data_IF_796982332787
#
_entry.id   IF_796982332787
#
_cell.length_a   1.000
_cell.length_b   1.000
_cell.length_c   1.000
_cell.angle_alpha   90.00
_cell.angle_beta   90.00
_cell.angle_gamma   90.00
#
_symmetry.space_group_name_H-M   'P 1'
#
loop_
_entity.id
_entity.type
_entity.pdbx_description
1 polymer ?
#
# COMPACT_ATOMS: atom_id res chain seq x y z
N UNK A 1 18.35 -13.43 10.02
CA UNK A 1 18.49 -14.37 10.82
C UNK A 1 19.13 -15.33 9.28
N UNK A 2 19.14 -15.49 8.61
CA UNK A 2 19.64 -16.90 7.69
C UNK A 2 21.23 -16.39 7.53
N UNK A 3 21.69 -15.42 7.26
CA UNK A 3 23.39 -14.61 7.92
C UNK A 3 23.35 -15.06 9.28
N UNK A 4 22.74 -15.58 9.68
CA UNK A 4 23.20 -16.08 11.36
C UNK A 4 23.54 -14.79 12.31
N UNK A 5 22.96 -13.35 11.95
CA UNK A 5 23.04 -12.13 12.71
C UNK A 5 21.82 -12.27 13.78
N UNK A 6 21.55 -12.17 15.10
CA UNK A 6 20.73 -11.56 15.69
C UNK A 6 19.76 -10.45 15.47
N UNK A 7 18.36 -11.22 14.78
CA UNK A 7 17.08 -10.51 13.97
C UNK A 7 16.24 -10.80 14.67
N UNK A 8 15.58 -9.30 15.27
CA UNK A 8 14.09 -9.36 16.08
C UNK A 8 13.20 -8.54 14.96
N UNK A 9 12.40 -9.17 14.65
CA UNK A 9 10.81 -8.34 13.99
C UNK A 9 9.68 -8.26 14.88
N UNK A 10 9.56 -6.72 15.03
CA UNK A 10 8.86 -6.24 15.54
C UNK A 10 7.41 -5.66 14.66
N UNK A 11 6.23 -6.09 14.92
CA UNK A 11 5.00 -6.24 14.47
C UNK A 11 4.29 -5.96 15.14
N UNK A 12 3.09 -5.05 14.99
CA UNK A 12 2.03 -4.75 15.91
C UNK A 12 0.85 -5.23 16.04
N UNK A 13 1.04 -5.97 14.83
CA UNK A 13 -0.32 -6.99 14.86
C UNK A 13 -0.06 -8.76 14.29
N UNK A 14 -0.26 -9.28 13.30
CA UNK A 14 0.47 -10.54 12.72
C UNK A 14 0.88 -10.47 11.30
N UNK A 15 1.72 -11.07 11.47
CA UNK A 15 2.99 -10.70 10.33
C UNK A 15 2.10 -10.42 8.75
N UNK A 16 2.18 -9.74 8.15
CA UNK A 16 1.46 -9.70 6.68
C UNK A 16 1.15 -8.19 6.26
N UNK A 17 0.94 -7.27 7.26
CA UNK A 17 0.08 -6.21 6.89
C UNK A 17 -1.18 -5.73 5.75
N UNK A 18 -0.79 -5.63 5.16
CA UNK A 18 -2.05 -4.93 4.21
C UNK A 18 -2.32 -6.41 3.28
N UNK A 19 -1.03 -6.76 3.04
CA UNK A 19 -1.53 -8.13 2.19
C UNK A 19 -2.52 -9.20 2.95
N UNK A 20 -2.74 -9.41 4.37
CA UNK A 20 -3.56 -9.89 4.78
C UNK A 20 -4.96 -9.56 4.41
N UNK A 21 -5.86 -8.15 4.06
CA UNK A 21 -6.56 -8.09 3.31
C UNK A 21 -6.90 -8.09 1.76
N UNK A 22 -6.09 -8.78 1.30
CA UNK A 22 -6.33 -9.09 -0.02
C UNK A 22 -6.97 -10.89 -0.33
N UNK A 23 -7.59 -10.97 -0.86
CA UNK A 23 -8.43 -12.63 -1.44
C UNK A 23 -7.55 -13.29 -1.65
N UNK A 24 -7.09 -13.16 -2.88
CA UNK A 24 -6.21 -13.68 -4.15
C UNK A 24 -5.54 -12.32 -4.49
N UNK A 25 -4.19 -13.35 -5.26
CA UNK A 25 -3.10 -12.73 -5.56
C UNK A 25 -3.13 -13.66 -6.42
N UNK A 26 -3.11 -13.00 -7.65
CA UNK A 26 -2.17 -14.15 -8.79
C UNK A 26 -1.36 -13.66 -9.38
N UNK A 27 -0.04 -12.35 -9.34
CA UNK A 27 0.72 -12.14 -9.74
C UNK A 27 2.04 -12.10 -8.67
N UNK A 28 2.17 -13.04 -7.71
CA UNK A 28 3.61 -13.45 -7.05
C UNK A 28 3.99 -14.30 -7.55
N UNK A 29 5.09 -14.31 -8.42
CA UNK A 29 5.56 -15.46 -9.14
C UNK A 29 6.19 -17.21 -8.33
N UNK A 30 5.93 -17.33 -8.81
CA UNK A 30 6.01 -19.59 -8.01
C UNK A 30 4.45 -19.84 -7.86
N UNK A 31 3.25 -19.03 -7.73
CA UNK A 31 2.10 -19.42 -7.86
C UNK A 31 1.07 -19.14 -9.07
N UNK A 32 0.92 -20.49 -9.75
CA UNK A 32 0.46 -20.00 -11.31
C UNK A 32 -1.05 -20.07 -10.78
N UNK A 33 -1.91 -20.68 -10.01
CA UNK A 33 -3.30 -20.49 -10.04
C UNK A 33 -3.59 -19.86 -8.97
N UNK A 34 -2.48 -18.67 -8.64
CA UNK A 34 -2.62 -17.78 -7.62
C UNK A 34 -2.54 -18.19 -6.16
N UNK A 35 -2.81 -17.07 -5.28
CA UNK A 35 -2.54 -17.62 -3.58
C UNK A 35 -3.44 -16.60 -2.88
N UNK A 36 -4.12 -17.02 -1.38
CA UNK A 36 -4.93 -15.91 -0.91
C UNK A 36 -3.76 -14.67 0.30
N UNK A 37 -3.62 -14.12 -0.04
CA UNK A 37 -2.71 -12.90 0.52
C UNK A 37 -2.48 -13.79 2.10
N UNK A 38 -3.22 -13.90 3.03
CA UNK A 38 -3.19 -14.76 4.44
C UNK A 38 -2.10 -16.02 4.09
N UNK A 39 -2.28 -17.13 3.02
CA UNK A 39 -1.55 -17.94 3.35
C UNK A 39 -0.13 -17.71 2.26
N UNK A 40 0.16 -16.45 1.56
CA UNK A 40 1.35 -16.14 1.02
C UNK A 40 2.08 -15.08 2.54
N UNK A 41 1.50 -15.03 3.50
CA UNK A 41 2.05 -14.48 4.27
C UNK A 41 2.48 -14.78 5.54
N UNK A 42 1.68 -16.32 5.57
CA UNK A 42 1.80 -17.15 6.63
C UNK A 42 3.60 -18.15 6.00
N UNK A 43 2.76 -18.69 5.02
CA UNK A 43 4.31 -19.30 4.45
C UNK A 43 5.84 -18.52 4.46
N UNK A 44 5.65 -17.48 4.12
CA UNK A 44 6.89 -16.20 4.41
C UNK A 44 7.77 -15.96 5.60
N UNK A 45 6.38 -16.00 7.09
CA UNK A 45 6.15 -16.17 8.02
C UNK A 45 7.17 -17.33 8.98
N UNK A 46 6.79 -18.57 8.14
CA UNK A 46 7.01 -19.98 8.41
C UNK A 46 8.34 -20.06 7.67
N UNK A 47 8.87 -19.82 7.11
CA UNK A 47 10.03 -19.33 6.19
C UNK A 47 10.97 -18.72 6.76
N UNK A 48 10.89 -17.57 7.24
CA UNK A 48 11.70 -16.64 8.05
C UNK A 48 12.16 -17.43 9.67
N UNK A 49 11.03 -17.72 10.63
CA UNK A 49 11.29 -18.69 11.62
C UNK A 49 12.23 -19.72 11.45
N UNK A 50 12.14 -21.01 10.84
CA UNK A 50 12.72 -21.80 10.25
C UNK A 50 14.35 -21.23 10.31
N UNK A 51 14.76 -20.40 9.99
CA UNK A 51 15.79 -19.70 9.91
C UNK A 51 16.05 -19.04 11.55
N UNK A 52 15.63 -19.16 12.39
CA UNK A 52 15.13 -18.57 13.86
C UNK A 52 15.26 -17.47 13.71
N UNK A 53 14.43 -16.35 12.88
CA UNK A 53 13.88 -15.35 13.20
C UNK A 53 12.85 -15.20 14.59
N UNK A 54 13.42 -14.06 15.52
CA UNK A 54 12.80 -13.93 16.59
C UNK A 54 11.76 -13.05 16.28
N UNK A 55 10.38 -13.10 16.73
CA UNK A 55 9.30 -11.78 16.20
C UNK A 55 8.63 -11.87 17.35
N UNK A 56 8.05 -10.46 17.69
CA UNK A 56 7.49 -9.68 18.87
C UNK A 56 6.33 -8.94 18.32
N UNK A 57 5.34 -9.46 18.75
CA UNK A 57 4.16 -8.53 18.93
C UNK A 57 3.87 -7.54 19.88
N UNK A 58 4.57 -6.10 19.36
CA UNK A 58 4.80 -5.21 20.24
C UNK A 58 4.50 -3.27 19.05
N UNK A 59 4.02 -2.46 19.90
CA UNK A 59 3.54 -1.67 19.01
C UNK A 59 5.17 -0.64 19.36
N UNK A 60 5.99 -0.20 18.17
CA UNK A 60 7.14 0.83 18.31
C UNK A 60 6.61 2.30 18.57
N UNK A 61 7.10 3.16 19.78
CA UNK A 61 6.17 4.51 20.25
C UNK A 61 7.20 5.59 19.51
N UNK A 62 8.68 4.79 19.15
CA UNK A 62 9.69 6.14 18.69
C UNK A 62 11.12 5.74 18.17
N UNK A 63 11.75 6.02 17.58
CA UNK A 63 12.94 5.21 17.24
C UNK A 63 13.77 6.61 16.99
N UNK A 64 15.27 6.11 18.16
CA UNK A 64 16.49 6.65 18.38
C UNK A 64 17.12 6.07 17.27
N UNK A 65 17.47 7.09 15.83
CA UNK A 65 18.45 6.52 15.37
C UNK A 65 20.06 7.55 15.11
N UNK A 66 19.79 8.00 16.20
CA UNK A 66 21.45 8.34 16.20
C UNK A 66 22.97 7.65 16.15
N UNK A 67 23.51 7.76 16.09
CA UNK A 67 24.84 7.23 16.80
C UNK A 67 25.08 5.54 16.04
N UNK A 68 26.40 4.81 16.41
CA UNK A 68 26.43 3.40 16.18
C UNK A 68 25.22 3.21 16.51
N UNK A 69 24.89 2.69 17.92
CA UNK A 69 23.56 2.52 18.35
C UNK A 69 22.52 3.01 18.01
N UNK A 70 21.53 1.88 17.63
CA UNK A 70 20.05 2.60 17.42
C UNK A 70 19.25 2.34 18.47
N UNK A 71 18.15 2.63 18.66
CA UNK A 71 17.55 2.69 19.79
C UNK A 71 15.31 2.73 19.41
N UNK A 72 14.83 1.38 19.74
CA UNK A 72 13.76 1.22 19.30
C UNK A 72 13.05 1.57 20.51
N UNK A 73 12.50 2.04 20.86
CA UNK A 73 11.19 1.82 22.26
C UNK A 73 9.97 1.91 21.90
N UNK A 74 9.18 0.67 22.66
CA UNK A 74 8.15 0.21 22.17
C UNK A 74 6.84 0.97 23.24
N UNK A 75 5.65 0.72 22.78
CA UNK A 75 4.95 1.20 23.91
C UNK A 75 5.06 1.20 25.38
N UNK A 76 5.38 -0.22 25.28
CA UNK A 76 4.97 -0.63 26.98
C UNK A 76 6.30 -0.21 27.81
N UNK A 77 7.19 0.47 26.99
CA UNK A 77 8.48 1.10 27.94
C UNK A 77 9.62 0.44 27.76
N UNK A 78 9.62 -0.64 27.16
CA UNK A 78 10.87 -1.47 26.74
C UNK A 78 11.44 -0.73 25.78
N UNK A 79 13.38 -0.58 26.05
CA UNK A 79 13.77 -0.49 24.88
C UNK A 79 14.84 -1.58 24.38
N UNK A 80 14.78 -1.84 22.91
CA UNK A 80 15.87 -2.56 22.38
C UNK A 80 16.87 -1.73 21.69
N UNK A 81 18.08 -2.12 22.14
CA UNK A 81 19.43 -1.78 21.17
C UNK A 81 19.96 -2.75 20.16
N UNK A 82 20.07 -2.09 19.02
CA UNK A 82 20.77 -2.74 17.66
C UNK A 82 21.16 -2.04 17.02
N UNK A 83 22.72 -2.65 16.17
CA UNK A 83 23.52 -1.92 15.32
C UNK A 83 23.10 -1.54 13.94
N UNK A 84 21.45 -2.06 13.49
CA UNK A 84 21.45 -1.78 12.73
C UNK A 84 19.53 -1.77 12.64
N UNK A 85 18.70 -1.20 11.66
CA UNK A 85 17.46 -0.79 11.81
C UNK A 85 16.67 -0.95 9.86
N UNK A 86 16.03 -1.73 10.00
CA UNK A 86 15.51 -2.02 8.77
C UNK A 86 13.71 -1.78 8.91
N UNK A 87 13.43 -0.59 8.25
CA UNK A 87 12.33 0.34 8.20
C UNK A 87 11.34 -0.26 6.76
N UNK A 88 10.42 -1.23 7.86
CA UNK A 88 9.57 -1.81 6.94
C UNK A 88 8.07 -1.69 6.89
N UNK A 89 7.44 -0.61 7.91
CA UNK A 89 6.23 -0.03 8.04
C UNK A 89 5.19 -0.28 6.93
N UNK A 90 5.24 0.04 5.78
CA UNK A 90 4.68 -0.22 4.47
C UNK A 90 3.81 1.57 4.53
N UNK A 91 2.56 0.88 3.90
CA UNK A 91 2.21 2.20 3.71
C UNK A 91 0.32 1.63 3.55
N UNK A 92 -0.34 2.64 3.92
CA UNK A 92 -2.09 2.44 3.51
C UNK A 92 -2.68 3.15 2.66
N UNK A 93 -3.81 3.08 1.79
CA UNK A 93 -4.65 3.91 1.10
C UNK A 93 -5.25 4.71 1.94
N UNK A 94 -5.23 6.23 1.22
CA UNK A 94 -6.47 6.75 2.40
C UNK A 94 -7.88 6.18 1.32
N UNK A 95 -8.65 6.62 2.49
CA UNK A 95 -10.30 5.70 2.73
C UNK A 95 -10.84 7.42 1.99
N UNK A 96 -12.02 6.75 2.08
CA UNK A 96 -13.05 8.18 1.91
C UNK A 96 -13.87 8.15 2.87
N UNK A 97 -13.53 6.84 4.01
CA UNK A 97 -14.20 7.26 5.56
C UNK A 97 -15.95 7.55 5.74
N UNK A 98 -16.60 6.21 4.52
CA UNK A 98 -18.07 6.65 3.98
C UNK A 98 -18.83 5.40 4.60
N UNK A 99 -19.87 4.91 5.11
CA UNK A 99 -20.51 4.46 5.15
C UNK A 99 -20.27 2.96 4.06
N UNK A 100 -20.17 1.62 4.27
CA UNK A 100 -20.12 0.83 3.41
C UNK A 100 -18.89 0.80 2.80
N UNK A 101 -17.70 1.42 3.07
CA UNK A 101 -16.70 1.53 2.82
C UNK A 101 -15.52 0.37 3.24
N UNK A 102 -15.74 0.31 4.86
CA UNK A 102 -14.87 -0.74 5.75
C UNK A 102 -15.49 -2.16 5.07
N UNK A 103 -17.06 -2.22 5.48
CA UNK A 103 -17.82 -3.49 5.70
C UNK A 103 -17.54 -4.06 3.88
N UNK A 104 -17.18 -3.24 2.64
CA UNK A 104 -17.17 -4.03 1.47
C UNK A 104 -15.90 -3.82 1.17
N UNK A 105 -14.79 -3.34 2.00
CA UNK A 105 -13.60 -3.91 1.46
C UNK A 105 -13.33 -5.58 1.11
N UNK A 106 -12.73 -5.83 -0.14
CA UNK A 106 -12.39 -7.02 -0.99
C UNK A 106 -13.60 -7.66 -0.89
N UNK A 107 -14.66 -7.00 -0.99
CA UNK A 107 -15.80 -7.61 -1.36
C UNK A 107 -16.75 -6.69 -2.63
N UNK A 108 -15.51 -6.00 -3.46
CA UNK A 108 -16.00 -5.02 -4.38
C UNK A 108 -15.24 -3.76 -4.43
N UNK A 109 -15.21 -3.07 -3.07
CA UNK A 109 -14.54 -2.13 -2.73
C UNK A 109 -12.66 -2.69 -2.79
N UNK A 110 -12.31 -1.89 -3.47
CA UNK A 110 -10.44 -2.09 -3.92
C UNK A 110 -9.52 -0.50 -3.58
N UNK A 111 -8.35 -0.77 -3.42
CA UNK A 111 -7.65 0.06 -3.20
C UNK A 111 -6.10 0.25 -4.50
N UNK A 112 -6.32 -1.07 -5.05
CA UNK A 112 -5.21 -1.83 -5.87
C UNK A 112 -5.79 -2.09 -7.62
N UNK A 113 -6.02 -0.92 -8.14
CA UNK A 113 -6.35 -1.75 -9.91
C UNK A 113 -5.72 -3.02 -10.64
N UNK A 114 -4.73 -2.61 -10.35
CA UNK A 114 -3.52 -3.71 -10.43
C UNK A 114 -3.96 -4.70 -9.83
N UNK A 115 -4.23 -4.92 -8.62
CA UNK A 115 -4.67 -6.35 -8.27
C UNK A 115 -5.73 -6.85 -8.27
N UNK A 116 -6.72 -5.76 -8.41
CA UNK A 116 -8.41 -6.50 -8.40
C UNK A 116 -8.71 -6.30 -9.31
N UNK A 117 -8.17 -5.67 -10.45
CA UNK A 117 -9.10 -5.27 -11.80
C UNK A 117 -9.65 -6.66 -13.14
N UNK A 118 -8.67 -7.95 -12.91
CA UNK A 118 -8.86 -9.00 -13.42
C UNK A 118 -10.10 -9.56 -12.96
N UNK A 119 -10.42 -9.24 -11.76
CA UNK A 119 -11.87 -9.45 -11.50
C UNK A 119 -13.39 -9.02 -11.49
N UNK A 120 -13.50 -7.73 -12.41
CA UNK A 120 -14.24 -6.94 -12.85
C UNK A 120 -14.53 -7.04 -14.40
N UNK A 121 -14.09 -8.61 -15.14
CA UNK A 121 -14.64 -8.28 -16.16
C UNK A 121 -16.19 -8.05 -16.27
N UNK A 122 -16.27 -7.20 -17.42
CA UNK A 122 -17.34 -6.75 -18.43
C UNK A 122 -18.56 -6.37 -17.23
N UNK A 123 -17.61 -6.22 -16.38
CA UNK A 123 -18.88 -5.58 -15.01
C UNK A 123 -18.58 -3.90 -15.23
N UNK A 124 -19.41 -2.96 -14.37
CA UNK A 124 -19.47 -1.23 -14.63
C UNK A 124 -18.99 -1.26 -12.92
N UNK A 125 -18.52 -0.34 -13.16
CA UNK A 125 -17.21 -0.24 -11.95
C UNK A 125 -16.99 1.41 -11.86
N UNK A 126 -16.97 1.87 -10.41
CA UNK A 126 -16.31 3.06 -10.29
C UNK A 126 -14.80 3.16 -9.66
N UNK A 127 -14.13 4.36 -9.97
CA UNK A 127 -12.54 5.09 -9.91
C UNK A 127 -13.60 6.40 -9.16
N UNK A 128 -13.22 6.42 -7.81
CA UNK A 128 -12.52 7.55 -6.49
C UNK A 128 -11.78 8.19 -7.23
N UNK A 129 -11.27 9.35 -7.80
CA UNK A 129 -10.10 10.45 -7.52
C UNK A 129 -10.18 10.99 -8.89
N UNK A 130 -8.68 11.67 -9.66
CA UNK A 130 -8.55 12.10 -10.09
C UNK A 130 -6.75 13.20 -10.33
N UNK A 131 -6.11 12.27 -9.62
CA UNK A 131 -5.10 12.30 -10.00
C UNK A 131 -4.12 11.44 -10.80
N UNK A 132 -2.73 11.74 -11.17
CA UNK A 132 -2.02 10.15 -12.09
C UNK A 132 -2.37 9.11 -11.97
N UNK A 133 -2.43 8.88 -10.92
CA UNK A 133 -2.64 7.27 -10.40
C UNK A 133 -4.27 6.83 -10.80
N UNK A 134 -5.34 7.81 -10.08
CA UNK A 134 -6.43 7.40 -10.76
C UNK A 134 -6.70 7.39 -12.14
N UNK A 135 -6.45 8.31 -12.51
CA UNK A 135 -6.91 8.37 -14.41
C UNK A 135 -5.85 7.37 -14.85
N UNK A 136 -4.62 7.09 -14.86
CA UNK A 136 -4.07 5.93 -15.22
C UNK A 136 -4.71 4.72 -15.08
N UNK A 137 -4.73 4.42 -13.77
CA UNK A 137 -5.38 3.28 -13.30
C UNK A 137 -7.11 2.96 -13.94
N UNK A 138 -8.05 4.11 -14.17
CA UNK A 138 -9.26 3.99 -14.71
C UNK A 138 -8.87 3.57 -16.43
N UNK A 139 -8.19 4.40 -16.98
CA UNK A 139 -7.66 3.30 -18.49
C UNK A 139 -7.45 2.07 -17.91
N UNK A 140 -6.18 1.79 -17.33
CA UNK A 140 -5.81 0.14 -17.39
C UNK A 140 -7.03 -0.61 -16.95
N UNK A 141 -7.75 -0.24 -16.04
CA UNK A 141 -9.72 -1.06 -15.53
C UNK A 141 -10.25 -1.10 -17.27
N UNK A 142 -10.07 -0.07 -17.71
CA UNK A 142 -11.06 -0.64 -19.46
C UNK A 142 -10.71 -1.82 -19.83
N UNK A 143 -9.18 -2.51 -19.80
CA UNK A 143 -9.17 -4.02 -20.40
C UNK A 143 -9.72 -5.05 -19.90
N UNK A 144 -10.42 -5.11 -18.53
CA UNK A 144 -11.35 -6.01 -18.12
C UNK A 144 -12.83 -5.41 -17.51
N UNK A 145 -13.11 -4.15 -17.15
CA UNK A 145 -14.31 -3.84 -16.79
C UNK A 145 -14.97 -3.29 -18.45
N UNK A 146 -16.28 -3.45 -18.56
CA UNK A 146 -17.16 -3.11 -19.57
C UNK A 146 -17.65 -1.41 -19.57
N UNK A 147 -17.53 -0.49 -18.59
CA UNK A 147 -17.60 0.57 -18.24
C UNK A 147 -17.11 0.97 -16.99
N UNK A 148 -16.55 2.29 -16.93
CA UNK A 148 -15.67 2.79 -15.91
C UNK A 148 -16.07 4.16 -15.56
N UNK A 149 -16.79 4.26 -14.12
CA UNK A 149 -17.30 6.00 -14.49
C UNK A 149 -16.02 6.32 -13.35
N UNK A 150 -15.46 7.60 -13.56
CA UNK A 150 -14.70 8.06 -12.81
C UNK A 150 -15.57 9.22 -12.02
N UNK A 151 -15.33 9.30 -10.62
CA UNK A 151 -15.79 10.57 -10.01
C UNK A 151 -15.15 10.96 -9.17
N UNK A 152 -15.16 12.11 -9.24
CA UNK A 152 -14.09 13.35 -9.11
C UNK A 152 -15.13 14.59 -8.48
N UNK A 153 -14.73 14.73 -7.41
CA UNK A 153 -14.61 16.25 -6.46
C UNK A 153 -14.65 17.62 -7.27
N UNK A 154 -14.16 18.18 -8.14
CA UNK A 154 -13.77 19.00 -9.01
C UNK A 154 -14.34 18.72 -10.41
N UNK A 155 -14.52 20.20 -10.98
CA UNK A 155 -14.68 20.37 -12.49
C UNK A 155 -13.68 20.21 -13.31
N UNK A 156 -12.51 19.36 -13.11
CA UNK A 156 -11.24 18.96 -13.91
C UNK A 156 -10.47 18.38 -12.57
N UNK A 157 -9.65 17.23 -13.45
CA UNK A 157 -8.72 16.33 -13.29
C UNK A 157 -7.55 17.39 -13.05
N UNK A 158 -6.07 16.45 -11.63
CA UNK A 158 -4.96 17.10 -11.54
C UNK A 158 -3.91 15.82 -12.40
N UNK A 159 -4.37 15.36 -13.00
CA UNK A 159 -3.67 14.13 -13.14
C UNK A 159 -3.10 14.90 -14.58
N UNK A 160 -1.83 14.42 -15.02
CA UNK A 160 -1.20 15.10 -16.02
C UNK A 160 -2.36 15.30 -17.43
N UNK A 161 -1.41 16.04 -18.44
CA UNK A 161 -2.16 16.21 -19.70
C UNK A 161 -2.49 15.19 -20.41
N UNK A 162 -1.51 14.35 -20.88
CA UNK A 162 -1.68 13.46 -21.56
C UNK A 162 -2.21 12.26 -21.00
N UNK A 163 -2.34 11.52 -19.97
CA UNK A 163 -3.39 10.95 -19.32
C UNK A 163 -4.53 11.18 -18.84
N UNK A 164 -5.27 12.06 -19.47
CA UNK A 164 -6.69 12.86 -19.56
C UNK A 164 -6.84 12.93 -20.83
N UNK A 165 -5.97 13.20 -21.67
CA UNK A 165 -6.62 12.91 -23.49
C UNK A 165 -6.39 12.03 -23.57
N UNK A 166 -5.55 10.75 -22.94
CA UNK A 166 -6.29 9.69 -23.32
C UNK A 166 -7.43 9.24 -22.40
N UNK A 167 -7.44 9.22 -21.06
CA UNK A 167 -8.62 8.98 -20.47
C UNK A 167 -9.85 9.45 -21.26
N UNK A 168 -10.15 10.60 -22.15
CA UNK A 168 -11.37 11.49 -22.68
C UNK A 168 -11.43 10.74 -23.88
N UNK A 169 -10.30 10.26 -24.40
CA UNK A 169 -10.78 9.75 -25.35
C UNK A 169 -10.91 7.78 -25.28
N UNK A 170 -10.82 7.64 -24.47
CA UNK A 170 -11.33 5.91 -23.96
C UNK A 170 -12.66 5.80 -23.98
N UNK A 171 -13.66 5.55 -24.92
CA UNK A 171 -15.21 5.63 -24.67
C UNK A 171 -15.79 4.40 -23.86
N UNK A 172 -15.36 3.79 -23.09
CA UNK A 172 -15.27 2.56 -21.64
C UNK A 172 -15.02 3.90 -20.37
N UNK A 173 -14.58 5.10 -20.60
CA UNK A 173 -14.39 5.78 -19.75
C UNK A 173 -15.67 7.12 -19.25
N UNK A 174 -16.43 7.31 -18.50
CA UNK A 174 -17.29 8.39 -18.55
C UNK A 174 -16.80 8.84 -17.01
N UNK A 175 -16.92 10.34 -17.01
CA UNK A 175 -16.63 11.04 -15.73
C UNK A 175 -17.78 12.09 -15.08
N UNK A 176 -18.07 11.76 -13.79
CA UNK A 176 -18.98 12.57 -12.83
C UNK A 176 -18.36 13.35 -11.93
N UNK A 177 -18.19 15.01 -12.38
CA UNK A 177 -17.85 15.79 -12.01
C UNK A 177 -18.56 16.48 -10.78
N UNK A 178 -17.68 17.20 -9.89
CA UNK A 178 -18.11 18.40 -9.02
C UNK A 178 -19.04 17.25 -8.03
N UNK A 179 -18.35 16.20 -7.35
CA UNK A 179 -19.25 14.88 -7.04
C UNK A 179 -18.51 14.27 -6.48
N UNK A 180 -18.94 13.89 -5.15
CA UNK A 180 -18.63 12.77 -4.19
C UNK A 180 -19.16 11.70 -4.29
N UNK A 181 -18.83 9.95 -3.44
CA UNK A 181 -19.46 9.05 -3.03
C UNK A 181 -19.38 9.35 -1.97
N UNK A 182 -21.09 9.35 -0.98
CA UNK A 182 -21.22 9.40 -0.08
C UNK A 182 -21.55 8.02 0.68
N UNK A 183 -21.84 6.86 0.00
CA UNK A 183 -21.83 5.52 0.67
C UNK A 183 -21.45 4.89 -0.48
N UNK A 184 -21.41 3.47 0.08
CA UNK A 184 -21.35 2.15 -0.75
C UNK A 184 -22.09 1.48 -0.30
N UNK A 185 -23.23 0.66 -1.20
CA UNK A 185 -24.54 -0.09 -0.61
C UNK A 185 -24.18 -1.41 -1.59
N UNK A 186 -24.54 -2.46 -0.57
CA UNK A 186 -24.62 -3.82 -1.20
C UNK A 186 -24.86 -5.01 0.35
N UNK A 187 -25.10 -5.51 0.10
CA UNK A 187 -24.94 -6.93 1.63
C UNK A 187 -23.86 -8.01 1.84
N UNK A 188 -23.80 -8.62 0.44
CA UNK A 188 -22.81 -9.54 0.51
C UNK A 188 -21.42 -8.82 -0.64
N UNK A 189 -21.46 -7.91 -1.66
CA UNK A 189 -20.46 -7.31 -2.22
C UNK A 189 -21.48 -6.17 -2.65
N UNK A 190 -20.40 -4.87 -3.46
CA UNK A 190 -20.96 -3.96 -3.69
C UNK A 190 -21.81 -3.86 -5.03
N UNK A 191 -23.59 -2.98 -4.40
CA UNK A 191 -24.83 -3.31 -5.90
C UNK A 191 -24.63 -1.91 -6.03
N UNK A 192 -24.29 -1.08 -5.56
CA UNK A 192 -24.54 0.64 -5.90
C UNK A 192 -23.80 1.76 -5.22
N UNK A 193 -23.57 2.68 -5.58
CA UNK A 193 -22.77 4.00 -5.05
C UNK A 193 -23.82 5.02 -5.20
N UNK A 194 -24.04 5.96 -3.85
CA UNK A 194 -24.50 7.00 -3.62
C UNK A 194 -23.62 7.94 -3.62
N UNK A 195 -24.10 8.96 -4.89
CA UNK A 195 -23.11 10.11 -5.04
C UNK A 195 -24.05 11.60 -4.92
N UNK A 196 -23.36 11.99 -4.20
CA UNK A 196 -23.83 13.24 -3.73
C UNK A 196 -23.05 14.29 -4.90
N UNK A 197 -23.62 15.54 -5.82
CA UNK A 197 -23.39 16.31 -5.97
C UNK A 197 -23.11 18.19 -5.20
N UNK A 198 -22.14 18.70 -5.68
CA UNK A 198 -21.73 19.87 -4.81
C UNK A 198 -22.66 20.69 -4.77
N UNK A 199 -23.71 20.98 -5.38
CA UNK A 199 -25.05 21.44 -4.68
C UNK A 199 -26.12 20.36 -4.00
N UNK A 200 -25.69 19.77 -4.00
CA UNK A 200 -26.35 18.79 -2.88
C UNK A 200 -27.05 17.37 -3.26
N UNK A 201 -27.26 17.94 -4.75
CA UNK A 201 -28.39 16.72 -5.26
C UNK A 201 -27.81 15.29 -5.06
N UNK A 202 -28.64 14.27 -4.74
CA UNK A 202 -28.11 13.03 -4.48
C UNK A 202 -28.34 11.97 -5.34
N UNK A 203 -27.81 11.04 -5.61
CA UNK A 203 -28.30 9.99 -6.84
C UNK A 203 -27.43 8.63 -6.75
N UNK A 204 -28.10 7.68 -7.40
CA UNK A 204 -27.70 5.77 -6.90
C UNK A 204 -27.51 5.62 -8.55
N UNK A 205 -26.21 5.15 -8.03
CA UNK A 205 -25.44 4.49 -9.23
C UNK A 205 -24.85 2.73 -8.94
N UNK A 206 -25.31 2.00 -10.22
CA UNK A 206 -25.58 0.86 -9.66
C UNK A 206 -23.70 0.31 -10.39
N UNK A 207 -23.20 -0.10 -9.74
CA UNK A 207 -21.98 -0.96 -10.00
C UNK A 207 -21.39 -2.01 -8.89
N UNK A 208 -20.33 -2.65 -9.35
CA UNK A 208 -20.22 -4.02 -8.87
C UNK A 208 -18.89 -3.86 -8.22
N UNK A 209 -17.84 -2.75 -8.22
CA UNK A 209 -16.71 -2.52 -7.64
C UNK A 209 -16.36 -0.96 -7.58
N UNK A 210 -15.83 -0.52 -6.55
CA UNK A 210 -15.26 0.77 -6.38
C UNK A 210 -13.96 0.57 -6.42
N UNK A 211 -12.76 1.74 -7.12
CA UNK A 211 -11.60 1.71 -6.63
C UNK A 211 -11.57 3.40 -5.93
N UNK A 212 -10.95 2.81 -4.88
CA UNK A 212 -10.84 4.04 -4.21
C UNK A 212 -9.19 4.49 -4.29
N UNK A 213 -8.98 5.22 -5.46
CA UNK A 213 -7.94 6.03 -5.95
C UNK A 213 -7.70 7.58 -5.40
N UNK A 214 -7.72 7.92 -3.83
CA UNK A 214 -7.41 9.08 -3.58
C UNK A 214 -6.17 9.29 -2.94
N UNK A 215 -5.03 8.68 -3.20
CA UNK A 215 -3.60 8.10 -2.59
C UNK A 215 -3.46 7.55 -1.46
N UNK A 216 -2.36 7.75 -1.59
CA UNK A 216 -1.43 6.16 0.05
C UNK A 216 -0.52 7.46 1.07
N UNK A 217 -0.81 6.62 1.77
CA UNK A 217 -0.26 7.50 3.27
C UNK A 217 1.06 6.47 3.83
N UNK A 218 2.29 6.75 3.89
CA UNK A 218 3.30 5.91 4.53
C UNK A 218 2.88 5.92 5.79
N UNK A 219 3.78 4.74 6.36
CA UNK A 219 3.33 4.55 7.96
C UNK A 219 4.36 5.21 8.59
N UNK A 220 4.52 6.41 8.49
CA UNK A 220 5.94 6.81 9.22
C UNK A 220 5.74 7.72 10.19
N UNK A 221 4.89 7.26 11.09
CA UNK A 221 4.75 8.09 12.31
C UNK A 221 5.57 8.46 13.47
N UNK A 222 6.11 6.96 13.85
CA UNK A 222 7.04 6.56 14.60
C UNK A 222 8.52 7.06 14.24
N UNK A 223 8.80 7.58 13.21
CA UNK A 223 10.31 8.22 12.65
C UNK A 223 10.77 9.35 12.99
N UNK A 224 11.85 10.15 13.33
CA UNK A 224 12.12 11.24 13.53
C UNK A 224 12.26 11.71 11.78
N UNK A 225 11.27 12.14 11.53
CA UNK A 225 11.10 12.79 9.82
C UNK A 225 11.81 14.06 9.65
N UNK A 226 12.60 14.88 10.79
CA UNK A 226 13.09 15.82 10.70
C UNK A 226 15.11 15.34 10.42
N UNK A 227 15.26 14.33 10.20
CA UNK A 227 16.10 13.44 10.47
C UNK A 227 16.30 12.62 8.88
N UNK A 228 15.20 12.25 8.97
CA UNK A 228 15.05 11.39 7.59
C UNK A 228 14.89 11.54 6.42
N UNK A 229 15.05 11.32 5.20
CA UNK A 229 14.88 12.31 4.04
C UNK A 229 14.12 11.33 3.68
N UNK A 230 12.67 12.69 3.20
CA UNK A 230 11.64 12.18 2.54
C UNK A 230 11.16 12.72 1.40
N UNK A 231 10.36 11.95 0.44
CA UNK A 231 9.50 12.97 -0.51
C UNK A 231 8.26 13.88 0.07
N UNK A 232 7.87 14.62 -0.60
CA UNK A 232 6.51 15.76 -0.17
C UNK A 232 5.60 14.58 0.36
N UNK A 233 5.62 13.64 0.16
CA UNK A 233 4.61 12.87 0.95
C UNK A 233 5.05 11.90 2.03
N UNK A 234 6.19 12.14 2.62
CA UNK A 234 6.53 11.65 4.09
C UNK A 234 7.24 10.47 3.54
N UNK A 235 7.20 9.74 2.56
CA UNK A 235 7.94 8.31 1.70
C UNK A 235 9.59 8.76 1.97
N UNK A 236 10.48 7.47 2.46
CA UNK A 236 11.76 7.45 2.86
C UNK A 236 12.20 7.61 1.39
N UNK A 237 12.82 7.70 1.10
CA UNK A 237 14.18 8.27 0.13
C UNK A 237 15.22 7.10 0.46
N UNK A 238 15.79 6.04 -0.51
CA UNK A 238 16.84 5.15 -0.50
C UNK A 238 17.40 5.05 -1.68
N UNK A 239 18.91 4.89 -1.92
CA UNK A 239 19.61 4.45 -2.74
C UNK A 239 19.18 3.34 -3.12
N UNK A 240 19.70 2.39 -4.25
CA UNK A 240 19.30 1.33 -4.90
C UNK A 240 19.94 -0.10 -3.66
N UNK A 241 21.06 -0.03 -3.01
CA UNK A 241 21.08 -0.65 -1.62
C UNK A 241 19.99 -0.69 -0.40
N UNK A 242 19.36 0.09 -0.76
CA UNK A 242 17.95 0.38 0.82
C UNK A 242 18.46 1.58 1.50
N UNK A 243 19.90 1.83 1.60
CA UNK A 243 20.73 3.03 2.43
C UNK A 243 19.09 3.97 2.60
N UNK A 244 18.83 4.86 3.18
CA UNK A 244 18.90 5.92 3.66
C UNK A 244 19.90 6.96 3.97
N UNK A 245 19.95 7.82 4.55
CA UNK A 245 20.78 8.92 4.52
C UNK A 245 21.21 8.82 6.24
N UNK A 246 20.84 8.11 6.58
CA UNK A 246 20.93 7.36 8.26
C UNK A 246 21.97 6.40 8.69
N UNK A 247 23.19 6.07 8.64
CA UNK A 247 24.14 5.12 8.19
C UNK A 247 23.31 4.05 9.76
N UNK A 248 23.62 2.60 9.07
CA UNK A 248 23.04 1.66 9.70
C UNK A 248 21.26 2.00 9.64
N UNK A 249 20.71 2.32 8.54
CA UNK A 249 19.21 2.61 8.45
C UNK A 249 18.63 1.85 7.51
N UNK A 250 17.87 1.09 7.00
CA UNK A 250 17.71 0.87 5.50
C UNK A 250 16.14 0.64 5.57
N UNK A 251 15.53 1.03 4.55
CA UNK A 251 13.86 1.53 4.57
C UNK A 251 13.53 0.06 2.94
N UNK A 252 12.77 -0.78 3.18
CA UNK A 252 11.90 -1.45 2.08
C UNK A 252 10.53 -1.55 2.60
N UNK A 253 10.44 -2.11 1.02
CA UNK A 253 8.79 -1.76 0.55
C UNK A 253 7.81 -0.62 0.14
N UNK A 254 6.81 -0.89 1.07
CA UNK A 254 6.13 0.43 0.38
C UNK A 254 6.15 1.61 1.40
N UNK A 255 7.16 1.59 2.23
CA UNK A 255 7.46 2.66 3.25
C UNK A 255 8.61 3.62 2.32
N UNK A 256 8.94 3.56 1.21
CA UNK A 256 9.67 4.03 0.55
C UNK A 256 9.21 4.95 -0.84
N UNK A 257 9.90 5.83 -1.20
CA UNK A 257 9.36 7.07 -2.04
C UNK A 257 9.57 6.18 -3.62
N UNK A 258 8.60 5.55 -4.11
CA UNK A 258 9.08 4.65 -5.49
C UNK A 258 7.43 4.90 -5.87
N UNK A 259 7.62 4.26 -7.48
CA UNK A 259 6.58 4.27 -8.66
C UNK A 259 5.57 3.27 -8.30
N UNK A 260 6.01 1.64 -7.68
CA UNK A 260 5.54 0.44 -8.08
C UNK A 260 5.43 -0.06 -6.84
N UNK A 261 4.22 -0.26 -5.96
CA UNK A 261 4.15 -1.02 -4.93
C UNK A 261 3.59 -2.51 -5.08
N UNK A 262 3.89 -3.07 -4.97
CA UNK A 262 3.80 -4.91 -5.26
C UNK A 262 4.24 -5.48 -3.83
N UNK A 263 3.92 -7.01 -3.83
CA UNK A 263 4.57 -7.58 -2.92
C UNK A 263 6.12 -7.70 -3.26
N UNK A 264 6.14 -8.63 -4.52
CA UNK A 264 7.57 -9.07 -4.95
C UNK A 264 8.13 -7.92 -4.68
N UNK A 265 7.94 -6.83 -5.39
CA UNK A 265 9.01 -5.46 -5.21
C UNK A 265 8.98 -5.22 -3.34
N UNK A 266 8.41 -5.38 -2.54
CA UNK A 266 8.36 -5.21 -1.14
C UNK A 266 9.50 -6.44 -1.37
N UNK A 267 9.18 -7.82 -1.22
CA UNK A 267 10.16 -9.55 -0.79
C UNK A 267 11.63 -8.87 -1.50
N UNK A 268 11.95 -8.27 -2.73
CA UNK A 268 13.05 -7.98 -3.41
C UNK A 268 13.60 -7.10 -2.69
N UNK A 269 13.16 -5.46 -2.17
CA UNK A 269 13.58 -4.69 -1.66
C UNK A 269 14.23 -4.87 -0.23
N UNK A 270 13.15 -6.19 0.45
CA UNK A 270 13.67 -6.77 2.02
C UNK A 270 14.81 -7.61 1.73
N UNK A 271 15.23 -8.02 0.55
CA UNK A 271 16.34 -8.92 0.35
C UNK A 271 17.83 -8.00 0.42
N UNK A 272 17.39 -7.44 -0.58
CA UNK A 272 18.64 -5.88 -0.45
C UNK A 272 19.07 -5.63 0.86
N UNK A 273 18.14 -4.90 1.71
CA UNK A 273 17.95 -4.60 2.72
C UNK A 273 18.86 -5.35 3.84
N UNK A 274 18.65 -6.63 3.71
CA UNK A 274 18.84 -7.48 4.74
C UNK A 274 20.50 -7.86 4.43
N UNK A 275 20.83 -7.81 3.10
CA UNK A 275 22.90 -8.01 2.27
C UNK A 275 23.08 -6.74 2.62
N UNK A 276 22.31 -5.44 2.84
CA UNK A 276 23.28 -4.21 3.07
C UNK A 276 23.48 -4.03 4.60
N UNK A 277 22.47 -4.90 5.53
CA UNK A 277 22.47 -4.29 6.90
C UNK A 277 23.35 -5.51 7.36
N UNK A 278 23.95 -6.55 6.86
CA UNK A 278 24.85 -7.24 6.92
C UNK A 278 26.38 -6.76 6.57
N UNK A 279 26.48 -5.92 5.64
CA UNK A 279 27.78 -5.87 5.09
C UNK A 279 28.04 -4.33 5.95
N UNK A 280 26.94 -3.62 6.33
CA UNK A 280 27.31 -2.31 7.30
C UNK A 280 27.89 -3.04 8.94
N UNK A 281 27.11 -4.15 8.97
CA UNK A 281 27.24 -5.03 10.47
C UNK A 281 28.76 -4.86 10.57
N UNK A 282 29.30 -6.20 9.22
CA UNK A 282 30.57 -6.76 9.04
C UNK A 282 31.64 -5.41 8.87
N UNK A 283 31.12 -4.38 8.32
CA UNK A 283 32.46 -3.85 8.02
C UNK A 283 33.54 -3.23 8.96
N UNK A 284 32.24 -3.04 10.47
CA UNK A 284 32.40 -2.54 11.63
C UNK A 284 32.90 -3.28 12.66
N UNK A 285 32.85 -4.59 12.55
CA UNK A 285 33.78 -5.57 13.04
C UNK A 285 35.20 -5.62 13.01
#
# INVERSE_FOLDING_TARGET
ARARLQTLLIEKGGSGGQVLLTDWIENYPGFPEGISGFELADRMARQAARFGLESRIASVAALDLNGECKRVLLEEGDQITCRSVILATGARPNKLGIPGEAELTGKGVSFCATCDGPFFRDQEIVVVGGGDTAVQEADYLTKFARKVTVIHRRDKLRAMKILQEKAFANNRIDFIWNSVVSSVEGETGVEAVRIRSNDGQESLLRVTGVFVLIGTIPNNEIFPLDRLQTDDWGFIHTDAEMRTNIPGVMAAGDIRSKSVRQVVNAAGEGAVAAITAENYINIKE
#
